data_IF_584474360472
#
_entry.id   IF_584474360472
#
_cell.length_a   1.000
_cell.length_b   1.000
_cell.length_c   1.000
_cell.angle_alpha   90.00
_cell.angle_beta   90.00
_cell.angle_gamma   90.00
#
_symmetry.space_group_name_H-M   'P 1'
#
loop_
_entity.id
_entity.type
_entity.pdbx_description
1 polymer ?
#
# COMPACT_ATOMS: atom_id res chain seq x y z
N UNK A 1 24.24 5.70 3.35
CA UNK A 1 23.72 7.01 3.14
C UNK A 1 24.91 7.34 2.25
N UNK A 2 24.52 7.88 1.14
CA UNK A 2 25.35 9.09 -0.08
C UNK A 2 24.52 10.14 -0.25
N UNK A 3 25.46 11.31 0.27
CA UNK A 3 24.50 12.68 -0.50
C UNK A 3 24.77 12.65 -1.96
N UNK A 4 23.79 13.14 -2.66
CA UNK A 4 23.54 13.32 -4.15
C UNK A 4 22.61 13.28 -4.49
N UNK A 5 21.97 12.75 -5.91
CA UNK A 5 20.78 13.27 -7.07
C UNK A 5 20.67 11.92 -7.34
N UNK A 6 19.33 11.55 -7.70
CA UNK A 6 18.69 10.23 -7.87
C UNK A 6 18.10 10.49 -9.10
N UNK A 7 18.11 10.07 -10.30
CA UNK A 7 18.00 10.88 -11.34
C UNK A 7 16.54 9.36 -11.70
N UNK A 8 15.07 10.08 -12.07
CA UNK A 8 13.77 9.15 -12.14
C UNK A 8 13.72 9.51 -13.79
N UNK A 9 13.55 8.08 -15.01
CA UNK A 9 13.41 8.78 -16.01
C UNK A 9 12.24 7.52 -16.09
N UNK A 10 10.90 7.87 -17.08
CA UNK A 10 10.33 6.81 -17.20
C UNK A 10 9.47 5.63 -16.02
N UNK A 11 9.71 6.25 -15.17
CA UNK A 11 9.32 5.63 -14.15
C UNK A 11 10.66 4.71 -13.08
N UNK A 12 11.70 5.00 -13.48
CA UNK A 12 12.83 4.00 -13.09
C UNK A 12 13.64 5.22 -12.85
N UNK A 13 14.52 4.13 -11.81
CA UNK A 13 16.19 5.09 -11.65
C UNK A 13 16.62 5.10 -12.46
N UNK A 14 17.30 6.03 -13.27
CA UNK A 14 17.87 6.12 -14.81
C UNK A 14 19.96 6.53 -13.65
N UNK A 15 19.90 7.03 -12.56
CA UNK A 15 21.35 7.25 -12.39
C UNK A 15 21.17 7.66 -11.06
N UNK A 16 22.21 7.43 -10.16
CA UNK A 16 22.00 8.17 -8.66
C UNK A 16 23.76 8.47 -9.10
N UNK A 17 23.83 9.59 -8.93
CA UNK A 17 25.25 10.62 -8.76
C UNK A 17 25.23 11.19 -6.97
N UNK A 18 27.01 11.10 -6.91
CA UNK A 18 27.23 12.21 -5.61
C UNK A 18 27.33 13.49 -5.60
N UNK A 19 27.07 14.49 -6.70
CA UNK A 19 26.85 15.40 -6.67
C UNK A 19 25.37 16.19 -6.65
N UNK A 20 25.17 17.37 -6.21
CA UNK A 20 23.83 18.42 -6.09
C UNK A 20 23.48 18.61 -7.65
N UNK A 21 22.46 17.94 -8.42
CA UNK A 21 21.86 18.76 -9.36
C UNK A 21 21.61 20.09 -9.31
N UNK A 22 22.31 20.59 -10.78
CA UNK A 22 21.57 22.03 -11.10
C UNK A 22 20.67 22.28 -11.81
N UNK A 23 19.87 21.44 -12.61
CA UNK A 23 18.97 21.06 -13.32
C UNK A 23 17.91 22.00 -12.31
N UNK A 24 16.96 22.44 -13.47
CA UNK A 24 15.49 23.31 -12.43
C UNK A 24 14.71 22.97 -12.18
N UNK A 25 14.62 21.41 -12.60
CA UNK A 25 13.87 20.20 -12.72
C UNK A 25 14.17 19.66 -11.85
N UNK A 26 15.15 19.67 -10.69
CA UNK A 26 15.77 18.87 -9.67
C UNK A 26 14.58 19.38 -8.36
N UNK A 27 14.55 18.85 -7.55
CA UNK A 27 13.77 18.90 -6.51
C UNK A 27 14.55 18.83 -5.10
N UNK A 28 14.94 19.93 -4.18
CA UNK A 28 15.73 19.49 -3.00
C UNK A 28 14.99 19.06 -1.73
N UNK A 29 15.57 17.90 -1.64
CA UNK A 29 14.80 17.23 -0.28
C UNK A 29 15.13 17.87 1.08
N UNK A 30 16.19 18.66 0.75
CA UNK A 30 15.91 19.78 2.06
C UNK A 30 16.96 18.82 3.45
N UNK A 31 18.34 18.04 3.13
CA UNK A 31 18.57 17.42 3.86
C UNK A 31 17.69 15.95 4.18
N UNK A 32 16.16 15.85 3.80
CA UNK A 32 15.45 14.04 4.26
C UNK A 32 16.23 13.21 3.61
N UNK A 33 15.73 12.19 4.22
CA UNK A 33 16.66 11.01 3.84
C UNK A 33 15.65 10.42 2.27
N UNK A 34 16.03 10.28 1.01
CA UNK A 34 15.73 9.59 -0.02
C UNK A 34 15.71 8.12 0.25
N UNK A 35 14.18 6.64 0.39
CA UNK A 35 14.80 6.03 1.10
C UNK A 35 13.86 5.24 -0.52
N UNK A 36 13.68 3.98 -0.41
CA UNK A 36 13.12 3.14 -1.33
C UNK A 36 11.85 3.16 -0.43
N UNK A 37 10.67 2.82 -1.29
CA UNK A 37 9.10 2.17 -0.78
C UNK A 37 9.71 1.10 0.04
N UNK A 38 8.39 1.15 0.96
CA UNK A 38 8.56 0.36 1.94
C UNK A 38 7.80 -0.67 1.57
N UNK A 39 8.18 -2.19 1.63
CA UNK A 39 7.66 -3.35 1.56
C UNK A 39 6.74 -3.78 2.77
N UNK A 40 5.31 -4.14 3.27
CA UNK A 40 4.56 -4.63 4.30
C UNK A 40 4.60 -6.45 3.63
N UNK A 41 5.00 -6.90 4.31
CA UNK A 41 4.97 -8.54 3.96
C UNK A 41 3.86 -9.40 4.78
N UNK A 42 3.40 -8.36 5.88
CA UNK A 42 2.95 -9.30 6.87
C UNK A 42 1.61 -7.85 7.64
N UNK A 43 0.22 -7.72 7.03
CA UNK A 43 -0.75 -6.79 8.02
C UNK A 43 -2.00 -7.92 7.70
N UNK A 44 -2.47 -7.57 9.11
CA UNK A 44 -4.30 -7.67 9.04
C UNK A 44 -4.97 -6.69 9.24
N UNK A 45 -4.36 -5.44 8.77
CA UNK A 45 -5.16 -4.24 9.20
C UNK A 45 -6.41 -3.76 8.00
N UNK A 46 -6.48 -4.50 6.96
CA UNK A 46 -7.75 -4.44 6.03
C UNK A 46 -8.55 -5.13 6.44
N UNK A 47 -8.56 -5.94 7.72
CA UNK A 47 -9.85 -6.72 8.16
C UNK A 47 -10.37 -5.45 9.43
N UNK A 48 -9.57 -4.91 9.98
CA UNK A 48 -10.03 -3.67 10.73
C UNK A 48 -10.67 -2.71 10.00
N UNK A 49 -10.61 -2.46 8.67
CA UNK A 49 -11.36 -1.39 7.78
C UNK A 49 -12.97 -2.12 7.76
N UNK A 50 -12.54 -3.74 7.28
CA UNK A 50 -13.53 -4.42 6.62
C UNK A 50 -14.77 -4.35 7.90
N UNK A 51 -14.14 -5.09 9.02
CA UNK A 51 -15.12 -4.82 10.29
C UNK A 51 -14.23 -4.34 11.86
N UNK A 52 -14.71 -3.54 11.19
CA UNK A 52 -14.08 -2.33 12.16
C UNK A 52 -14.67 -2.55 13.79
N UNK A 53 -15.68 -3.06 13.77
CA UNK A 53 -16.19 -3.58 15.35
C UNK A 53 -17.08 -4.68 15.21
N UNK A 54 -17.20 -5.58 16.55
CA UNK A 54 -17.60 -7.19 16.43
C UNK A 54 -19.20 -6.76 15.86
N UNK A 55 -19.69 -7.48 14.71
CA UNK A 55 -20.94 -7.90 14.55
C UNK A 55 -21.66 -6.66 13.33
N UNK A 56 -20.26 -5.49 12.63
CA UNK A 56 -20.21 -4.95 11.86
C UNK A 56 -19.33 -5.08 10.79
N UNK A 57 -20.08 -4.92 9.54
CA UNK A 57 -19.21 -5.24 7.89
C UNK A 57 -19.50 -3.81 7.57
N UNK A 58 -18.04 -3.50 7.28
CA UNK A 58 -18.67 -2.43 6.30
C UNK A 58 -18.38 -2.62 4.24
N UNK A 59 -18.78 -1.69 3.42
CA UNK A 59 -18.41 -2.09 2.27
C UNK A 59 -16.96 -2.65 2.07
N UNK A 60 -17.03 -3.38 1.78
CA UNK A 60 -15.44 -3.56 0.99
C UNK A 60 -14.35 -3.03 -0.05
N UNK A 61 -15.12 -2.42 -0.98
CA UNK A 61 -14.32 -0.86 -1.55
C UNK A 61 -14.08 -0.34 -0.62
N UNK A 62 -14.74 0.57 -0.40
CA UNK A 62 -14.38 1.82 0.83
C UNK A 62 -13.19 1.04 2.12
N UNK A 63 -13.43 -0.15 2.22
CA UNK A 63 -12.54 -0.88 3.36
C UNK A 63 -11.17 -0.53 2.75
N UNK A 64 -10.76 -1.43 1.87
CA UNK A 64 -10.06 -1.39 0.60
C UNK A 64 -8.98 0.10 0.55
N UNK A 65 -10.13 1.20 -0.05
CA UNK A 65 -9.38 2.42 -0.47
C UNK A 65 -9.38 2.86 1.15
N UNK A 66 -10.00 3.00 2.14
CA UNK A 66 -9.33 3.26 3.15
C UNK A 66 -8.18 2.57 4.34
N UNK A 67 -7.67 1.29 3.83
CA UNK A 67 -6.68 0.77 4.00
C UNK A 67 -5.37 1.02 3.17
N UNK A 68 -5.50 1.56 1.92
CA UNK A 68 -4.61 1.85 0.83
C UNK A 68 -4.28 2.90 1.60
N UNK A 69 -4.76 4.38 1.69
CA UNK A 69 -4.57 5.62 2.36
C UNK A 69 -3.56 5.91 3.23
N UNK A 70 -4.08 4.87 4.66
CA UNK A 70 -3.30 4.43 5.91
C UNK A 70 -2.03 3.92 5.28
N UNK A 71 -1.70 2.83 4.35
CA UNK A 71 -0.49 2.38 4.32
C UNK A 71 0.41 2.91 3.60
N UNK A 72 0.03 4.24 2.24
CA UNK A 72 0.62 4.61 1.45
C UNK A 72 1.27 5.73 2.33
N UNK A 73 0.44 6.37 3.03
CA UNK A 73 1.23 7.80 4.46
C UNK A 73 1.62 7.35 5.21
N UNK A 74 2.04 6.04 5.48
CA UNK A 74 2.43 5.49 6.01
C UNK A 74 4.11 5.00 5.31
N UNK A 75 4.45 5.62 3.82
CA UNK A 75 5.39 5.22 3.06
C UNK A 75 5.68 3.82 2.35
N UNK A 76 4.48 2.95 2.57
CA UNK A 76 4.23 1.04 2.02
C UNK A 76 3.96 2.04 0.73
N UNK A 77 4.86 1.62 0.23
CA UNK A 77 4.48 1.36 -1.74
C UNK A 77 4.07 -0.16 -2.17
N UNK A 78 4.20 -0.84 -1.29
CA UNK A 78 4.00 -2.59 -1.60
C UNK A 78 3.71 -2.87 -0.15
N UNK A 79 2.35 -3.75 -0.61
CA UNK A 79 2.01 -4.44 0.64
C UNK A 79 0.94 -5.98 0.41
N UNK A 80 1.51 -6.95 1.14
CA UNK A 80 1.33 -8.16 1.29
C UNK A 80 -0.50 -8.66 2.14
N UNK A 81 -1.43 -7.91 1.67
CA UNK A 81 -2.49 -8.06 2.43
C UNK A 81 -2.74 -9.75 3.30
N UNK A 82 -2.68 -9.25 4.40
CA UNK A 82 -2.99 -11.47 4.67
C UNK A 82 -4.52 -11.12 5.37
N UNK A 83 -5.11 -12.32 5.01
CA UNK A 83 -6.47 -12.53 4.89
C UNK A 83 -6.15 -13.46 5.57
N UNK A 84 -7.02 -13.59 7.17
CA UNK A 84 -6.91 -15.04 8.08
C UNK A 84 -7.90 -15.93 7.41
N UNK A 85 -7.48 -16.98 6.87
CA UNK A 85 -8.17 -18.46 7.07
C UNK A 85 -7.94 -19.31 7.98
N UNK A 86 -9.19 -18.94 9.19
CA UNK A 86 -9.17 -19.88 9.80
C UNK A 86 -10.17 -19.62 11.41
N UNK A 87 -11.46 -19.72 12.15
CA UNK A 87 -11.87 -20.36 13.03
C UNK A 87 -13.17 -20.88 13.01
N UNK A 88 -13.40 -21.76 14.28
CA UNK A 88 -13.39 -23.36 14.12
C UNK A 88 -15.37 -22.66 14.56
N UNK A 89 -15.59 -21.53 14.54
CA UNK A 89 -17.11 -21.34 15.41
C UNK A 89 -18.23 -20.96 14.23
N UNK A 90 -17.51 -19.94 12.94
CA UNK A 90 -18.26 -19.30 11.78
C UNK A 90 -18.25 -19.48 10.83
N UNK A 91 -17.90 -20.74 10.45
CA UNK A 91 -17.11 -21.09 9.02
C UNK A 91 -17.69 -20.45 8.06
N UNK A 92 -19.00 -20.34 7.62
CA UNK A 92 -20.51 -19.33 6.40
C UNK A 92 -19.63 -18.25 6.22
N UNK A 93 -19.99 -17.60 7.15
CA UNK A 93 -20.22 -15.91 7.07
C UNK A 93 -18.48 -15.69 6.34
N UNK A 94 -17.60 -16.01 7.24
CA UNK A 94 -16.11 -15.76 6.73
C UNK A 94 -15.54 -16.07 5.41
N UNK A 95 -16.02 -17.43 5.09
CA UNK A 95 -15.59 -17.34 3.25
C UNK A 95 -15.80 -16.56 2.47
N UNK A 96 -17.07 -16.48 2.56
CA UNK A 96 -18.18 -14.85 1.99
C UNK A 96 -17.03 -13.74 2.27
N UNK A 97 -16.79 -13.14 3.19
CA UNK A 97 -15.89 -12.15 3.82
C UNK A 97 -14.70 -12.26 3.11
N UNK A 98 -14.09 -13.16 3.17
CA UNK A 98 -12.86 -13.23 2.62
C UNK A 98 -12.87 -13.09 1.14
N UNK A 99 -13.69 -13.85 0.37
CA UNK A 99 -14.06 -13.73 -1.03
C UNK A 99 -14.58 -12.06 -1.40
N UNK A 100 -15.24 -11.58 -0.69
CA UNK A 100 -15.73 -10.03 -0.79
C UNK A 100 -14.66 -9.25 -0.56
N UNK A 101 -13.52 -9.29 0.22
CA UNK A 101 -12.25 -8.41 0.68
C UNK A 101 -11.18 -9.14 -0.47
N UNK A 102 -11.21 -10.15 -1.30
CA UNK A 102 -10.20 -10.78 -2.45
C UNK A 102 -10.86 -10.10 -3.27
N UNK A 103 -11.97 -9.93 -4.10
CA UNK A 103 -12.45 -9.63 -5.28
C UNK A 103 -12.81 -7.89 -4.98
N UNK A 104 -12.31 -7.62 -3.40
CA UNK A 104 -12.60 -5.81 -3.68
C UNK A 104 -11.31 -5.44 -3.79
N UNK A 105 -10.35 -5.86 -3.22
CA UNK A 105 -8.51 -5.83 -3.59
C UNK A 105 -8.19 -5.71 -5.10
N UNK A 106 -8.95 -6.54 -5.64
CA UNK A 106 -8.91 -7.44 -7.42
C UNK A 106 -9.35 -6.15 -8.48
N UNK A 107 -10.72 -5.86 -7.40
CA UNK A 107 -11.18 -4.63 -8.58
C UNK A 107 -11.03 -3.67 -8.38
N UNK A 108 -10.46 -2.97 -7.31
CA UNK A 108 -9.61 -1.21 -6.96
C UNK A 108 -8.68 -1.60 -7.98
N UNK A 109 -7.49 -2.86 -7.91
CA UNK A 109 -6.29 -2.72 -8.86
C UNK A 109 -6.53 -2.47 -10.37
N UNK A 110 -7.94 -3.97 -10.52
CA UNK A 110 -8.05 -3.40 -11.63
C UNK A 110 -8.79 -1.69 -12.58
N UNK A 111 -9.21 -1.43 -11.65
CA UNK A 111 -9.56 0.00 -12.00
C UNK A 111 -8.48 1.40 -11.29
N UNK A 112 -7.32 0.87 -11.27
CA UNK A 112 -6.28 1.48 -10.80
C UNK A 112 -6.79 2.85 -9.35
N UNK A 113 -7.06 1.93 -8.42
CA UNK A 113 -8.04 2.76 -7.68
C UNK A 113 -6.54 3.13 -6.26
N UNK A 114 -5.83 2.44 -6.43
CA UNK A 114 -4.82 2.27 -5.20
C UNK A 114 -3.54 3.33 -5.06
N UNK A 115 -2.75 3.63 -4.78
CA UNK A 115 -1.72 4.45 -4.72
C UNK A 115 -0.89 3.23 -4.09
N UNK A 116 -0.57 2.14 -3.48
CA UNK A 116 0.33 1.22 -3.11
C UNK A 116 -0.14 0.06 -4.12
N UNK A 117 0.88 -1.14 -4.07
CA UNK A 117 0.88 -2.20 -4.85
C UNK A 117 0.30 -3.40 -3.66
N UNK A 118 -1.06 -3.83 -4.30
CA UNK A 118 -1.80 -4.96 -3.12
C UNK A 118 -1.60 -5.82 -3.87
#
# INVERSE_FOLDING_TARGET
VIKGTLHIQDGKISAIDTGVSTLAAAQDLQGDYLLPGLIELHTDNLEKHYSPRPGVIWPSLPAVISHDAQISAAGITTVFDALTLGDDNQKARRSENIRAMTDAVTHAQNKNLLRAEH
#
